data_IF_067576056340
#
_entry.id   IF_067576056340
#
_cell.length_a   1.000
_cell.length_b   1.000
_cell.length_c   1.000
_cell.angle_alpha   90.00
_cell.angle_beta   90.00
_cell.angle_gamma   90.00
#
_symmetry.space_group_name_H-M   'P 1'
#
loop_
_entity.id
_entity.type
_entity.pdbx_description
1 polymer ?
#
# COMPACT_ATOMS: atom_id res chain seq x y z
N UNK A 1 -20.85 18.84 -16.66
CA UNK A 1 -21.39 17.00 -17.66
C UNK A 1 -20.98 16.25 -16.69
N UNK A 2 -21.67 15.18 -15.55
CA UNK A 2 -21.66 13.95 -15.05
C UNK A 2 -21.04 13.10 -16.10
N UNK A 3 -20.06 12.59 -15.75
CA UNK A 3 -19.45 11.54 -16.31
C UNK A 3 -20.02 10.24 -16.23
N UNK A 4 -20.86 9.11 -16.64
CA UNK A 4 -21.84 7.97 -16.20
C UNK A 4 -20.39 6.96 -16.80
N UNK A 5 -20.15 6.95 -15.31
CA UNK A 5 -18.96 5.67 -15.43
C UNK A 5 -19.90 4.13 -15.93
N UNK A 6 -18.94 3.89 -16.65
CA UNK A 6 -20.24 2.50 -17.03
C UNK A 6 -19.52 1.14 -16.15
N UNK A 7 -21.14 0.79 -16.06
CA UNK A 7 -21.52 -0.09 -15.08
C UNK A 7 -20.30 -1.30 -15.80
N UNK A 8 -19.40 -1.79 -14.53
CA UNK A 8 -18.26 -2.31 -14.36
C UNK A 8 -18.84 -4.50 -14.52
N UNK A 9 -18.60 -4.78 -15.86
CA UNK A 9 -19.16 -6.31 -16.11
C UNK A 9 -18.17 -6.96 -14.93
N UNK A 10 -19.34 -7.92 -14.10
CA UNK A 10 -18.09 -8.88 -13.68
C UNK A 10 -17.73 -10.18 -14.16
N UNK A 11 -17.13 -9.72 -14.73
CA UNK A 11 -16.19 -11.00 -16.01
C UNK A 11 -15.26 -11.25 -14.94
N UNK A 12 -14.99 -11.27 -13.57
CA UNK A 12 -14.27 -11.00 -12.44
C UNK A 12 -13.71 -12.26 -12.20
N UNK A 13 -14.23 -13.33 -11.94
CA UNK A 13 -13.18 -14.50 -11.75
C UNK A 13 -12.57 -15.81 -12.66
N UNK A 14 -13.16 -15.55 -13.87
CA UNK A 14 -12.62 -16.97 -14.84
C UNK A 14 -11.72 -15.83 -15.74
N UNK A 15 -11.41 -14.21 -15.92
CA UNK A 15 -10.64 -13.39 -16.83
C UNK A 15 -9.24 -13.72 -15.66
N UNK A 16 -9.68 -13.03 -14.65
CA UNK A 16 -8.67 -12.63 -13.32
C UNK A 16 -8.13 -14.23 -13.07
N UNK A 17 -8.82 -15.41 -13.39
CA UNK A 17 -8.09 -16.72 -13.23
C UNK A 17 -7.18 -17.39 -13.74
N UNK A 18 -7.48 -16.77 -15.50
CA UNK A 18 -6.37 -16.92 -16.63
C UNK A 18 -5.18 -15.83 -16.71
N UNK A 19 -5.54 -14.91 -16.50
CA UNK A 19 -4.28 -13.53 -16.49
C UNK A 19 -3.17 -14.36 -15.31
N UNK A 20 -4.08 -14.55 -13.90
CA UNK A 20 -2.96 -14.84 -12.78
C UNK A 20 -2.23 -16.49 -13.29
N UNK A 21 -2.60 -17.46 -13.97
CA UNK A 21 -1.76 -18.83 -15.02
C UNK A 21 -1.47 -18.23 -16.10
N UNK A 22 -1.69 -17.05 -16.63
CA UNK A 22 -0.50 -16.33 -17.96
C UNK A 22 0.36 -15.97 -16.92
N UNK A 23 0.62 -15.01 -15.92
CA UNK A 23 1.56 -14.75 -15.09
C UNK A 23 2.44 -15.62 -14.45
N UNK A 24 1.92 -16.63 -13.84
CA UNK A 24 2.61 -17.89 -13.36
C UNK A 24 3.20 -18.61 -15.08
N UNK A 25 3.06 -18.49 -15.70
CA UNK A 25 3.56 -19.06 -16.83
C UNK A 25 4.61 -18.20 -17.41
N UNK A 26 4.43 -17.09 -17.20
CA UNK A 26 5.45 -16.11 -17.76
C UNK A 26 6.63 -15.74 -16.81
N UNK A 27 6.95 -16.41 -15.44
CA UNK A 27 7.98 -15.89 -14.58
C UNK A 27 8.47 -17.78 -15.14
N UNK A 28 7.93 -18.95 -15.50
CA UNK A 28 8.85 -19.83 -16.13
C UNK A 28 9.92 -19.79 -17.54
N UNK A 29 8.83 -18.68 -18.25
CA UNK A 29 9.24 -18.29 -19.49
C UNK A 29 10.29 -17.19 -19.49
N UNK A 30 10.43 -16.31 -18.33
CA UNK A 30 11.41 -15.76 -18.10
C UNK A 30 12.64 -16.39 -17.74
N UNK A 31 12.55 -17.25 -16.76
CA UNK A 31 13.71 -18.08 -16.59
C UNK A 31 13.90 -18.86 -17.60
N UNK A 32 13.69 -18.96 -18.51
CA UNK A 32 14.07 -20.03 -19.65
C UNK A 32 14.98 -18.98 -20.60
N UNK A 33 14.20 -18.05 -20.82
CA UNK A 33 14.64 -16.78 -21.87
C UNK A 33 16.11 -16.25 -20.68
N UNK A 34 16.61 -15.91 -19.98
CA UNK A 34 17.61 -15.83 -19.24
C UNK A 34 18.52 -16.47 -19.28
N UNK A 35 18.55 -17.83 -19.23
CA UNK A 35 19.11 -18.81 -19.33
C UNK A 35 19.38 -19.20 -21.01
N UNK A 36 18.40 -19.45 -22.25
CA UNK A 36 18.60 -19.26 -23.29
C UNK A 36 19.80 -17.62 -23.54
N UNK A 37 19.66 -17.03 -23.15
CA UNK A 37 20.78 -15.58 -23.22
C UNK A 37 22.04 -15.28 -22.73
N UNK A 38 22.04 -16.24 -21.66
CA UNK A 38 23.18 -16.60 -20.81
C UNK A 38 23.94 -17.39 -21.51
N UNK A 39 23.56 -19.01 -22.31
CA UNK A 39 24.44 -20.05 -22.69
C UNK A 39 25.08 -19.27 -23.99
N UNK A 40 23.94 -18.24 -25.09
CA UNK A 40 24.32 -18.07 -25.88
C UNK A 40 25.30 -16.86 -25.83
N UNK A 41 25.42 -15.84 -24.56
CA UNK A 41 27.10 -15.08 -24.67
C UNK A 41 27.63 -16.06 -24.28
N UNK A 42 27.67 -16.94 -23.30
CA UNK A 42 28.65 -17.82 -23.26
C UNK A 42 29.84 -18.09 -24.76
N UNK A 43 28.94 -18.72 -25.51
CA UNK A 43 28.77 -19.32 -26.78
C UNK A 43 29.40 -18.65 -27.60
N UNK A 44 29.06 -17.30 -27.50
CA UNK A 44 29.47 -16.24 -28.76
C UNK A 44 30.33 -15.60 -28.28
N UNK A 45 30.69 -15.16 -27.59
CA UNK A 45 31.42 -14.22 -26.78
C UNK A 45 32.26 -14.21 -25.52
N UNK A 46 31.52 -15.32 -24.70
CA UNK A 46 32.79 -15.53 -23.53
C UNK A 46 33.74 -16.57 -24.06
N UNK A 47 33.53 -17.90 -24.51
CA UNK A 47 34.15 -18.83 -24.85
C UNK A 47 35.48 -17.97 -26.20
N UNK A 48 35.14 -17.20 -26.91
CA UNK A 48 36.08 -16.41 -27.54
C UNK A 48 37.38 -15.71 -26.81
N UNK A 49 36.65 -15.42 -25.65
CA UNK A 49 37.91 -14.76 -24.66
C UNK A 49 38.47 -15.42 -23.53
N UNK A 50 37.76 -16.29 -23.22
CA UNK A 50 38.42 -17.27 -22.61
C UNK A 50 37.75 -18.88 -22.67
N UNK A 51 38.98 -19.57 -23.54
CA UNK A 51 38.32 -20.62 -23.74
C UNK A 51 38.80 -21.30 -22.66
N UNK A 52 39.58 -21.26 -21.68
CA UNK A 52 39.56 -22.36 -20.75
C UNK A 52 38.48 -22.21 -19.50
N UNK A 53 37.73 -21.66 -19.70
CA UNK A 53 36.37 -21.82 -18.22
C UNK A 53 35.35 -22.61 -19.15
N UNK A 54 34.89 -23.28 -18.52
CA UNK A 54 33.75 -24.23 -18.74
C UNK A 54 32.46 -23.78 -18.45
N UNK A 55 31.81 -24.51 -19.08
CA UNK A 55 30.43 -23.70 -18.87
C UNK A 55 29.64 -23.39 -17.42
N UNK A 56 30.18 -24.79 -16.46
CA UNK A 56 29.62 -24.87 -15.27
C UNK A 56 30.17 -23.88 -14.48
N UNK A 57 31.55 -23.04 -14.46
CA UNK A 57 31.96 -22.30 -13.81
C UNK A 57 31.48 -20.73 -13.90
N UNK A 58 31.66 -20.76 -15.39
CA UNK A 58 30.97 -19.58 -15.54
C UNK A 58 29.49 -19.47 -15.30
N UNK A 59 28.77 -20.62 -15.27
CA UNK A 59 27.05 -20.27 -14.55
C UNK A 59 27.06 -20.55 -13.53
N UNK A 60 28.24 -20.36 -12.50
CA UNK A 60 28.43 -20.35 -11.12
C UNK A 60 28.70 -19.14 -10.85
N UNK A 61 30.01 -18.06 -12.04
CA UNK A 61 30.12 -16.84 -11.53
C UNK A 61 28.88 -15.88 -11.74
N UNK A 62 28.16 -16.33 -12.52
CA UNK A 62 26.62 -15.50 -12.90
C UNK A 62 25.79 -15.51 -12.25
N UNK A 63 25.58 -16.66 -12.08
CA UNK A 63 24.77 -16.50 -10.47
C UNK A 63 25.29 -16.02 -9.59
N UNK A 64 26.50 -16.01 -9.38
CA UNK A 64 26.97 -15.59 -7.81
C UNK A 64 26.93 -14.01 -8.48
N UNK A 65 26.93 -13.57 -9.32
CA UNK A 65 26.68 -11.98 -9.58
C UNK A 65 25.68 -11.55 -9.46
N UNK A 66 24.46 -12.05 -10.02
CA UNK A 66 22.98 -12.20 -10.07
C UNK A 66 22.32 -11.97 -8.60
N UNK A 67 23.12 -12.70 -7.64
CA UNK A 67 22.95 -13.28 -6.44
C UNK A 67 23.21 -11.54 -5.56
N UNK A 68 24.42 -11.43 -5.72
CA UNK A 68 24.97 -10.20 -5.40
C UNK A 68 24.25 -8.93 -5.52
N UNK A 69 23.68 -8.91 -6.68
CA UNK A 69 23.00 -7.88 -7.44
C UNK A 69 21.19 -7.80 -6.91
N UNK A 70 20.65 -9.00 -6.46
CA UNK A 70 19.74 -9.21 -5.65
C UNK A 70 19.68 -8.88 -4.43
N UNK A 71 20.98 -8.95 -3.75
CA UNK A 71 21.06 -8.19 -2.46
C UNK A 71 21.09 -7.23 -2.43
N UNK A 72 21.85 -6.31 -3.50
CA UNK A 72 22.04 -4.71 -3.36
C UNK A 72 20.37 -4.33 -3.47
N UNK A 73 20.01 -4.74 -4.47
CA UNK A 73 18.08 -4.61 -4.73
C UNK A 73 17.61 -4.94 -3.62
N UNK A 74 17.75 -5.91 -2.85
CA UNK A 74 16.99 -6.00 -2.07
C UNK A 74 17.18 -5.34 -0.68
N UNK A 75 18.21 -4.93 -0.41
CA UNK A 75 18.88 -3.93 0.98
C UNK A 75 18.53 -2.91 0.53
N UNK A 76 18.67 -2.15 -0.56
CA UNK A 76 18.91 -0.50 -1.12
C UNK A 76 17.48 0.15 -1.58
N UNK A 77 17.54 -0.85 -2.51
CA UNK A 77 16.22 -0.43 -3.97
C UNK A 77 14.95 -0.95 -3.39
N UNK A 78 14.72 -1.22 -2.54
CA UNK A 78 13.01 -2.43 -2.09
C UNK A 78 12.45 -1.18 -0.82
N UNK A 79 13.62 -0.89 -0.14
CA UNK A 79 13.10 0.12 1.24
C UNK A 79 12.79 1.12 0.83
N UNK A 80 13.58 1.84 -0.70
CA UNK A 80 13.33 3.07 -0.84
C UNK A 80 12.13 3.50 -1.79
N UNK A 81 12.03 1.65 -2.83
CA UNK A 81 10.92 1.83 -3.33
C UNK A 81 9.44 1.71 -2.88
N UNK A 82 9.42 1.07 -1.22
CA UNK A 82 8.47 1.07 -0.35
C UNK A 82 8.22 2.47 0.30
N UNK A 83 9.07 3.33 0.98
CA UNK A 83 8.97 4.46 1.24
C UNK A 83 8.52 5.42 -0.02
N UNK A 84 8.76 5.30 -1.42
CA UNK A 84 8.33 6.61 -2.24
C UNK A 84 6.96 5.78 -2.53
N UNK A 85 6.60 4.40 -2.78
CA UNK A 85 4.92 4.25 -2.56
C UNK A 85 4.01 4.83 -1.67
N UNK A 86 4.52 4.80 -0.08
CA UNK A 86 4.67 4.98 0.84
C UNK A 86 3.86 6.53 0.82
N UNK A 87 5.01 7.07 0.30
CA UNK A 87 4.61 8.73 0.26
C UNK A 87 3.95 9.34 -0.94
N UNK A 88 3.98 7.83 -1.83
CA UNK A 88 2.61 8.50 -2.90
C UNK A 88 1.14 8.00 -2.29
N UNK A 89 0.77 7.30 -1.49
CA UNK A 89 -0.16 6.34 -1.22
C UNK A 89 -0.53 7.34 -0.31
N UNK A 90 0.02 8.35 0.72
CA UNK A 90 -0.10 9.03 1.61
C UNK A 90 -0.05 10.74 1.43
N UNK A 91 0.47 10.85 0.15
CA UNK A 91 0.49 12.44 -0.30
C UNK A 91 -0.99 13.12 -0.89
N UNK A 92 -1.56 13.87 0.16
CA UNK A 92 -2.66 14.51 0.47
C UNK A 92 -3.57 14.83 -0.27
N UNK A 93 -3.19 14.82 -1.14
CA UNK A 93 -3.44 15.70 -2.79
C UNK A 93 -4.50 14.66 -3.66
N UNK A 94 -3.44 12.76 -3.62
CA UNK A 94 -3.96 12.15 -4.23
C UNK A 94 -4.64 11.23 -3.77
N UNK A 95 -4.62 10.97 -2.36
CA UNK A 95 -5.51 9.73 -1.81
C UNK A 95 -7.06 10.28 -1.06
N UNK A 96 -7.85 9.98 -2.03
CA UNK A 96 -9.48 10.02 -1.10
C UNK A 96 -9.25 9.57 0.03
N UNK A 97 -9.03 8.01 0.18
CA UNK A 97 -8.90 7.64 1.63
C UNK A 97 -8.44 8.55 2.78
N UNK A 98 -7.40 9.51 2.88
CA UNK A 98 -6.87 9.71 3.54
C UNK A 98 -7.40 11.29 4.24
N UNK A 99 -7.90 12.06 2.96
CA UNK A 99 -9.02 12.85 3.12
C UNK A 99 -10.37 13.04 3.46
N UNK A 100 -11.04 11.65 3.47
CA UNK A 100 -11.91 11.42 4.07
C UNK A 100 -11.73 11.21 5.19
N UNK A 101 -10.69 10.00 5.89
CA UNK A 101 -10.23 10.31 7.26
C UNK A 101 -10.50 10.96 8.14
N UNK A 102 -9.93 12.30 7.62
CA UNK A 102 -9.21 13.49 7.92
C UNK A 102 -10.53 14.62 8.56
N UNK A 103 -11.40 14.34 7.20
CA UNK A 103 -12.85 14.88 7.35
C UNK A 103 -13.51 14.33 9.00
N UNK A 104 -13.41 12.82 8.08
CA UNK A 104 -14.43 11.60 9.44
C UNK A 104 -13.82 12.45 10.65
N UNK A 105 -12.41 12.41 10.95
CA UNK A 105 -12.02 13.03 12.30
C UNK A 105 -12.36 14.04 12.50
N UNK A 106 -12.31 15.27 11.90
CA UNK A 106 -12.75 16.63 12.23
C UNK A 106 -14.43 16.83 12.88
N UNK A 107 -15.59 15.40 12.08
CA UNK A 107 -16.73 16.04 12.31
C UNK A 107 -16.39 15.29 13.41
N UNK A 108 -15.84 14.04 14.02
CA UNK A 108 -16.15 13.22 15.54
C UNK A 108 -15.54 14.73 16.17
N UNK A 109 -14.58 15.65 16.26
CA UNK A 109 -13.91 16.04 16.81
C UNK A 109 -15.19 17.61 17.46
N UNK A 110 -15.89 17.42 16.70
CA UNK A 110 -16.67 18.58 16.62
C UNK A 110 -18.30 18.15 17.57
N UNK A 111 -18.82 16.69 16.65
CA UNK A 111 -19.88 15.94 17.75
C UNK A 111 -19.40 15.98 18.91
N UNK A 112 -18.10 15.54 19.78
CA UNK A 112 -17.53 15.37 20.43
C UNK A 112 -17.72 16.71 21.78
N UNK A 113 -17.76 18.45 20.83
CA UNK A 113 -17.75 19.39 21.76
C UNK A 113 -19.41 19.59 22.38
N UNK A 114 -20.02 19.60 20.97
CA UNK A 114 -21.36 19.70 21.06
C UNK A 114 -21.84 18.85 22.38
N UNK A 115 -21.44 17.21 21.93
CA UNK A 115 -21.74 16.48 22.76
C UNK A 115 -21.49 16.74 24.34
N UNK A 116 -20.34 17.72 25.01
CA UNK A 116 -19.71 18.27 25.99
C UNK A 116 -20.41 19.44 26.40
N UNK A 117 -20.58 20.07 25.60
CA UNK A 117 -21.58 21.49 25.61
C UNK A 117 -22.89 21.11 25.86
N UNK A 118 -23.83 20.30 25.51
CA UNK A 118 -25.14 19.58 26.32
C UNK A 118 -24.74 18.72 26.82
N UNK A 119 -24.03 18.14 27.69
CA UNK A 119 -23.64 17.65 28.83
C UNK A 119 -23.76 18.78 30.01
N UNK A 120 -22.73 20.07 29.84
CA UNK A 120 -22.56 21.13 30.58
C UNK A 120 -23.90 21.94 30.67
N UNK A 121 -25.07 22.11 29.72
CA UNK A 121 -26.25 22.54 29.91
C UNK A 121 -26.94 21.90 30.45
N UNK A 122 -27.19 20.88 30.86
CA UNK A 122 -27.91 20.00 31.19
C UNK A 122 -27.66 20.18 32.85
N UNK A 123 -26.45 19.53 33.47
CA UNK A 123 -25.20 19.66 34.92
C UNK A 123 -26.18 20.73 35.30
N UNK A 124 -26.28 22.19 34.47
CA UNK A 124 -26.45 23.22 35.20
C UNK A 124 -28.05 24.11 35.00
N UNK A 125 -28.41 23.01 34.68
CA UNK A 125 -30.33 23.48 34.65
C UNK A 125 -30.38 22.29 36.21
N UNK A 126 -30.28 21.32 36.24
CA UNK A 126 -30.07 20.74 36.89
C UNK A 126 -29.88 21.31 38.77
N UNK A 127 -29.06 21.90 38.75
CA UNK A 127 -28.14 22.52 40.09
C UNK A 127 -28.93 23.75 40.11
N UNK A 128 -29.80 24.69 39.02
CA UNK A 128 -30.70 25.29 38.91
C UNK A 128 -32.27 25.04 39.38
N UNK A 129 -32.36 23.85 39.15
CA UNK A 129 -33.60 23.35 39.78
C UNK A 129 -33.30 23.24 41.10
N UNK A 130 -32.50 22.34 41.84
CA UNK A 130 -31.96 22.47 43.25
C UNK A 130 -32.25 23.33 43.86
N UNK A 131 -31.28 24.91 43.41
CA UNK A 131 -31.38 25.93 43.88
C UNK A 131 -32.80 26.17 44.69
N UNK A 132 -33.60 26.31 43.47
CA UNK A 132 -35.02 26.97 43.40
C UNK A 132 -36.05 26.05 44.35
N UNK A 133 -35.74 24.85 44.32
CA UNK A 133 -36.77 23.99 45.43
C UNK A 133 -36.19 24.01 46.93
N UNK A 134 -34.65 24.46 47.37
CA UNK A 134 -34.05 24.89 48.34
C UNK A 134 -34.71 26.31 48.75
N UNK A 135 -34.77 27.20 47.95
CA UNK A 135 -35.33 28.39 47.86
C UNK A 135 -36.86 28.54 48.43
N UNK A 136 -37.57 27.30 47.81
CA UNK A 136 -39.41 27.20 47.94
C UNK A 136 -39.34 26.50 49.48
N UNK A 137 -38.50 25.44 49.59
CA UNK A 137 -38.52 25.20 51.66
C UNK A 137 -38.31 26.33 52.37
N UNK A 138 -37.12 27.09 52.04
CA UNK A 138 -37.18 28.36 52.82
C UNK A 138 -37.72 29.04 53.42
N UNK A 139 -38.94 29.29 52.68
CA UNK A 139 -40.07 29.93 52.35
C UNK A 139 -40.86 29.85 52.77
N UNK A 140 -41.77 28.39 53.93
CA UNK A 140 -42.39 28.19 54.60
C UNK A 140 -41.91 27.74 55.98
#
# INVERSE_FOLDING_TARGET
MGLKVPKQIETGTTLGGIITLIQRCQFYFSALNFLMILATFYYTTFRHVYPSIPFWIFLIIMAGLLFALMTLEYTIIYPSFVAFQAHQAYRKERNPIVRDLEKVKKDLEEIKRELKEIKMRERNKDTRIDKHCKKRNERV
#
